data_IF_726440103129
#
_entry.id   IF_726440103129
#
_cell.length_a   1.000
_cell.length_b   1.000
_cell.length_c   1.000
_cell.angle_alpha   90.00
_cell.angle_beta   90.00
_cell.angle_gamma   90.00
#
_symmetry.space_group_name_H-M   'P 1'
#
loop_
_entity.id
_entity.type
_entity.pdbx_description
1 polymer ?
#
# COMPACT_ATOMS: atom_id res chain seq x y z
N UNK A 1 9.81 -4.97 -5.91
CA UNK A 1 8.89 -5.43 -4.72
C UNK A 1 7.38 -6.18 -5.08
N UNK A 2 7.19 -7.56 -4.91
CA UNK A 2 6.46 -7.70 -5.10
C UNK A 2 5.33 -8.02 -3.84
N UNK A 3 4.55 -7.32 -3.50
CA UNK A 3 3.93 -7.51 -2.41
C UNK A 3 3.12 -8.43 -2.17
N UNK A 4 2.18 -9.43 -1.22
CA UNK A 4 1.49 -10.30 -1.26
C UNK A 4 -0.18 -9.65 -1.46
N UNK A 5 -0.04 -8.21 -1.84
CA UNK A 5 -1.24 -7.68 -0.90
C UNK A 5 -1.83 -7.43 -2.45
N UNK A 6 -3.26 -7.56 -3.20
CA UNK A 6 -4.41 -7.21 -3.65
C UNK A 6 -4.73 -6.22 -3.67
N UNK A 7 -4.39 -5.17 -4.66
CA UNK A 7 -5.01 -3.95 -4.59
C UNK A 7 -6.20 -3.70 -5.47
N UNK A 8 -7.45 -3.37 -4.90
CA UNK A 8 -8.88 -3.45 -5.09
C UNK A 8 -10.03 -2.20 -4.63
N UNK A 9 -10.37 -1.86 -5.61
CA UNK A 9 -11.78 -1.07 -5.01
C UNK A 9 -12.80 -1.76 -4.45
N UNK A 10 -13.69 -1.34 -3.43
CA UNK A 10 -14.96 -2.08 -2.83
C UNK A 10 -15.82 -2.22 -4.44
N UNK A 11 -15.58 -1.57 -5.24
CA UNK A 11 -16.99 -1.84 -6.40
C UNK A 11 -16.53 -3.21 -6.92
N UNK A 12 -14.74 -3.33 -7.40
CA UNK A 12 -14.43 -4.39 -8.27
C UNK A 12 -14.51 -5.51 -7.24
N UNK A 13 -14.38 -5.63 -5.71
CA UNK A 13 -14.75 -6.86 -5.41
C UNK A 13 -16.36 -7.14 -5.08
N UNK A 14 -17.28 -6.14 -5.30
CA UNK A 14 -17.82 -6.54 -4.89
C UNK A 14 -19.20 -7.20 -6.54
N UNK A 15 -18.17 -6.76 -7.75
CA UNK A 15 -18.70 -6.96 -9.12
C UNK A 15 -18.19 -8.74 -8.93
N UNK A 16 -16.38 -9.14 -8.30
CA UNK A 16 -16.24 -10.41 -8.69
C UNK A 16 -17.47 -11.19 -7.65
N UNK A 17 -17.90 -10.98 -6.77
CA UNK A 17 -18.76 -11.67 -6.05
C UNK A 17 -19.97 -11.80 -6.66
N UNK A 18 -20.69 -10.97 -7.26
CA UNK A 18 -21.81 -10.88 -7.56
C UNK A 18 -21.99 -11.77 -8.92
N UNK A 19 -20.92 -11.64 -9.30
CA UNK A 19 -20.58 -12.22 -11.34
C UNK A 19 -20.33 -13.86 -10.76
N UNK A 20 -19.33 -14.21 -9.61
CA UNK A 20 -19.42 -15.70 -9.32
C UNK A 20 -18.69 -15.52 -7.63
N UNK A 21 -19.73 -16.16 -6.70
CA UNK A 21 -19.20 -16.41 -5.53
C UNK A 21 -18.03 -16.92 -4.92
N UNK A 22 -18.05 -18.57 -5.99
CA UNK A 22 -16.62 -18.95 -5.81
C UNK A 22 -15.86 -19.27 -6.56
N UNK A 23 -15.83 -18.01 -7.31
CA UNK A 23 -14.57 -17.59 -7.99
C UNK A 23 -13.84 -16.32 -6.87
N UNK A 24 -14.70 -15.21 -6.55
CA UNK A 24 -14.65 -14.06 -5.36
C UNK A 24 -13.99 -15.29 -4.48
N UNK A 25 -14.47 -16.26 -3.83
CA UNK A 25 -13.72 -16.95 -2.62
C UNK A 25 -12.27 -17.52 -2.97
N UNK A 26 -12.25 -18.14 -4.42
CA UNK A 26 -11.21 -18.68 -4.49
C UNK A 26 -9.69 -17.23 -4.89
N UNK A 27 -10.51 -16.14 -5.12
CA UNK A 27 -9.70 -14.69 -5.88
C UNK A 27 -9.30 -14.29 -4.08
N UNK A 28 -10.03 -14.18 -3.62
CA UNK A 28 -10.32 -13.22 -2.48
C UNK A 28 -9.88 -13.69 -0.80
N UNK A 29 -10.78 -14.67 -0.87
CA UNK A 29 -10.60 -15.40 0.62
C UNK A 29 -9.15 -16.00 1.20
N UNK A 30 -9.32 -14.97 2.37
CA UNK A 30 -8.05 -15.28 3.14
C UNK A 30 -6.78 -15.05 2.29
N UNK A 31 -6.85 -13.98 1.15
CA UNK A 31 -6.05 -12.85 0.56
C UNK A 31 -5.65 -12.31 1.25
N UNK A 32 -4.74 -11.03 1.35
CA UNK A 32 -3.99 -9.72 1.74
C UNK A 32 -4.76 -9.22 0.69
N UNK A 33 -5.70 -8.11 1.34
CA UNK A 33 -6.34 -7.01 0.00
C UNK A 33 -5.74 -5.98 0.35
N UNK A 34 -5.33 -4.96 -0.23
CA UNK A 34 -5.79 -3.37 0.19
C UNK A 34 -6.65 -3.12 -0.73
N UNK A 35 -8.13 -2.92 0.40
CA UNK A 35 -8.95 -1.99 -0.25
C UNK A 35 -9.35 -0.65 -0.23
N UNK A 36 -9.75 0.10 -1.04
CA UNK A 36 -10.04 1.45 -1.25
C UNK A 36 -11.93 1.44 -1.86
N UNK A 37 -12.08 2.40 -0.75
CA UNK A 37 -13.69 2.26 -0.58
C UNK A 37 -14.30 4.32 -0.32
N UNK A 38 -15.61 4.87 -0.35
CA UNK A 38 -16.01 5.41 0.14
C UNK A 38 -16.79 4.94 1.44
N UNK A 39 -16.95 5.50 2.59
CA UNK A 39 -17.77 5.03 3.83
C UNK A 39 -19.36 5.43 3.27
N UNK A 40 -19.82 4.30 3.12
CA UNK A 40 -21.36 4.31 3.07
C UNK A 40 -22.38 4.84 4.70
N UNK A 41 -21.48 3.44 5.72
CA UNK A 41 -21.98 3.51 6.97
C UNK A 41 -21.13 3.10 8.02
N UNK A 42 -21.22 3.53 9.64
CA UNK A 42 -20.65 2.79 10.34
C UNK A 42 -21.50 2.24 11.16
N UNK A 43 -21.31 1.01 11.41
CA UNK A 43 -22.56 0.38 12.53
C UNK A 43 -21.94 -0.36 13.52
N UNK A 44 -23.03 -0.01 14.66
CA UNK A 44 -22.52 -0.94 16.15
C UNK A 44 -22.89 -2.28 15.61
N UNK A 45 -22.49 -3.17 16.10
CA UNK A 45 -22.78 -4.56 16.19
C UNK A 45 -23.02 -5.01 17.23
N UNK A 46 -23.85 -5.81 18.02
CA UNK A 46 -24.26 -6.24 18.94
C UNK A 46 -22.83 -6.84 19.86
N UNK A 47 -22.12 -6.25 20.88
CA UNK A 47 -21.26 -6.11 21.62
C UNK A 47 -20.47 -4.84 21.28
N UNK A 48 -20.71 -3.80 20.96
CA UNK A 48 -19.95 -2.34 20.05
C UNK A 48 -18.86 -2.63 19.41
N UNK A 49 -18.91 -3.98 18.65
CA UNK A 49 -17.70 -3.74 17.48
C UNK A 49 -18.32 -2.49 16.19
N UNK A 50 -17.38 -1.80 15.65
CA UNK A 50 -17.74 -1.04 15.03
C UNK A 50 -17.93 -2.20 13.30
N UNK A 51 -18.56 -1.79 12.56
CA UNK A 51 -18.75 -2.59 11.51
C UNK A 51 -18.53 -1.07 9.96
N UNK A 52 -17.14 -1.21 8.86
CA UNK A 52 -17.43 -0.31 8.37
C UNK A 52 -18.30 -0.66 7.05
N UNK A 53 -19.11 -0.13 6.26
CA UNK A 53 -19.79 -0.41 4.76
C UNK A 53 -19.35 0.72 3.95
N UNK A 54 -18.76 -0.36 2.82
CA UNK A 54 -18.04 0.71 1.57
C UNK A 54 -18.96 0.28 0.57
N UNK A 55 -19.33 1.44 0.08
CA UNK A 55 -20.30 1.81 -0.82
C UNK A 55 -19.42 0.59 -2.55
N UNK A 56 -20.56 -0.06 -3.31
CA UNK A 56 -20.18 -0.42 -4.35
C UNK A 56 -20.32 0.15 -5.59
N UNK A 57 -21.45 1.30 -5.36
CA UNK A 57 -22.31 2.01 -6.19
C UNK A 57 -23.50 0.86 -6.80
N UNK A 58 -23.93 -0.41 -5.77
CA UNK A 58 -25.41 -0.84 -5.99
C UNK A 58 -26.49 -0.67 -4.84
N UNK A 59 -27.01 -0.26 -4.76
CA UNK A 59 -28.23 0.85 -3.95
C UNK A 59 -28.43 -0.50 -2.75
N UNK A 60 -27.85 -2.07 -2.93
CA UNK A 60 -28.46 -3.09 -2.02
C UNK A 60 -27.36 -3.79 -1.39
N UNK A 61 -26.02 -3.50 -2.15
CA UNK A 61 -24.75 -4.23 -1.56
C UNK A 61 -23.87 -3.30 -1.03
N UNK A 62 -23.03 -3.87 -0.53
CA UNK A 62 -21.85 -2.94 0.49
C UNK A 62 -21.27 -3.87 0.51
N UNK A 63 -19.24 -3.76 0.92
CA UNK A 63 -18.57 -4.32 1.26
C UNK A 63 -18.36 -4.03 2.54
N UNK A 64 -18.34 -5.36 3.42
CA UNK A 64 -18.52 -4.93 5.06
C UNK A 64 -16.65 -5.17 5.43
N UNK A 65 -16.34 -4.49 6.48
CA UNK A 65 -15.07 -4.06 7.08
C UNK A 65 -14.93 -4.26 8.37
N UNK A 66 -14.14 -5.14 8.52
CA UNK A 66 -14.26 -5.73 9.92
C UNK A 66 -12.63 -5.64 10.40
N UNK A 67 -12.51 -4.19 11.45
CA UNK A 67 -11.86 -3.98 11.87
C UNK A 67 -10.48 -5.18 12.95
N UNK A 68 -9.46 -4.89 13.02
CA UNK A 68 -8.73 -5.69 14.00
C UNK A 68 -8.88 -5.37 14.88
N UNK A 69 -8.71 -6.54 16.21
CA UNK A 69 -8.92 -5.73 17.66
C UNK A 69 -8.68 -4.49 18.03
N UNK A 70 -6.75 -4.56 17.59
CA UNK A 70 -6.50 -3.24 17.79
C UNK A 70 -6.55 -2.07 17.37
N UNK A 71 -7.21 -1.99 16.44
CA UNK A 71 -7.58 -0.80 15.25
C UNK A 71 -9.05 -0.05 15.39
N UNK A 72 -9.93 -1.08 16.45
CA UNK A 72 -11.09 -0.71 16.49
C UNK A 72 -11.83 0.93 16.39
N UNK A 73 -11.16 1.39 17.45
CA UNK A 73 -10.72 2.65 17.89
C UNK A 73 -10.43 3.40 17.18
N UNK A 74 -10.36 3.44 15.65
CA UNK A 74 -10.26 4.19 14.66
C UNK A 74 -11.76 4.46 13.97
N UNK A 75 -12.26 3.43 13.99
CA UNK A 75 -13.82 3.63 13.55
C UNK A 75 -14.70 4.98 14.26
N UNK A 76 -13.93 5.58 14.72
CA UNK A 76 -14.47 6.18 15.62
C UNK A 76 -13.87 7.89 14.57
N UNK A 77 -13.27 7.74 14.13
CA UNK A 77 -12.10 8.50 13.36
C UNK A 77 -12.67 8.55 11.69
N UNK A 78 -13.54 7.90 11.38
CA UNK A 78 -14.26 7.70 10.12
C UNK A 78 -15.65 7.84 10.22
N UNK A 79 -15.72 9.12 8.97
CA UNK A 79 -16.79 9.88 8.89
C UNK A 79 -17.54 8.79 7.63
N UNK A 80 -19.21 8.99 7.26
CA UNK A 80 -19.75 8.69 6.26
C UNK A 80 -19.04 9.93 5.23
N UNK A 81 -19.71 9.17 4.15
CA UNK A 81 -18.64 9.87 2.59
C UNK A 81 -17.38 9.58 2.56
N UNK A 82 -16.32 9.54 3.90
CA UNK A 82 -15.20 9.86 3.62
C UNK A 82 -14.31 8.47 2.57
N UNK A 83 -13.39 8.59 2.14
CA UNK A 83 -12.77 7.94 1.57
C UNK A 83 -11.54 7.22 2.37
N UNK A 84 -11.35 6.19 2.50
CA UNK A 84 -10.71 5.12 3.19
C UNK A 84 -9.96 3.93 2.51
N UNK A 85 -8.61 3.86 2.94
CA UNK A 85 -7.66 2.94 2.39
C UNK A 85 -7.21 1.90 3.35
N UNK A 86 -7.86 0.71 3.14
CA UNK A 86 -7.57 -0.54 4.62
C UNK A 86 -6.57 -1.21 4.01
N UNK A 87 -5.82 -1.95 4.55
CA UNK A 87 -5.09 -3.42 4.42
C UNK A 87 -5.75 -4.24 5.12
N UNK A 88 -6.56 -5.71 4.67
CA UNK A 88 -7.52 -6.56 5.11
C UNK A 88 -7.04 -7.66 4.91
N UNK A 89 -7.78 -8.58 5.07
CA UNK A 89 -8.05 -10.50 4.59
C UNK A 89 -9.14 -10.15 4.24
N UNK A 90 -9.21 -11.04 3.21
CA UNK A 90 -11.03 -11.69 2.24
C UNK A 90 -11.44 -12.46 3.51
N UNK A 91 -12.58 -12.46 3.48
CA UNK A 91 -13.24 -13.13 4.30
C UNK A 91 -14.65 -14.19 3.55
N UNK A 92 -14.61 -13.88 2.18
CA UNK A 92 -15.77 -14.25 1.49
C UNK A 92 -16.97 -12.91 1.81
N UNK A 93 -18.02 -14.04 1.49
CA UNK A 93 -19.73 -13.43 1.46
C UNK A 93 -20.20 -13.64 2.68
N UNK A 94 -21.19 -12.55 2.66
CA UNK A 94 -21.99 -12.54 4.35
C UNK A 94 -23.19 -11.74 3.74
N UNK A 95 -24.88 -12.44 3.63
CA UNK A 95 -25.61 -11.69 2.68
C UNK A 95 -25.42 -11.02 1.49
N UNK A 96 -24.76 -11.81 0.50
CA UNK A 96 -24.73 -11.14 -0.66
C UNK A 96 -23.88 -9.93 -0.50
N UNK A 97 -23.29 -9.92 0.68
CA UNK A 97 -22.20 -8.58 0.81
C UNK A 97 -20.40 -8.65 1.16
N UNK A 98 -19.82 -8.90 0.11
CA UNK A 98 -18.28 -9.04 0.56
C UNK A 98 -18.00 -8.66 1.56
N UNK A 99 -17.53 -9.68 2.76
CA UNK A 99 -16.36 -9.54 4.20
C UNK A 99 -15.27 -9.39 4.11
N UNK A 100 -14.52 -8.45 5.02
CA UNK A 100 -12.95 -8.59 5.15
C UNK A 100 -13.08 -8.48 6.63
N UNK A 101 -12.00 -8.61 6.69
CA UNK A 101 -11.13 -9.07 8.45
C UNK A 101 -10.01 -8.52 8.44
N UNK A 102 -9.95 -9.02 9.72
CA UNK A 102 -8.50 -8.60 10.02
C UNK A 102 -8.38 -7.27 9.76
N UNK A 103 -9.20 -5.71 9.02
CA UNK A 103 -8.97 -5.09 8.73
C UNK A 103 -7.44 -4.01 9.27
N UNK A 104 -6.39 -2.97 8.82
CA UNK A 104 -6.25 -2.10 9.46
C UNK A 104 -5.79 -0.87 8.36
N UNK A 105 -5.33 0.50 8.91
CA UNK A 105 -4.56 1.51 8.59
C UNK A 105 -4.01 0.64 7.12
N UNK A 106 -3.43 1.18 6.54
CA UNK A 106 -3.10 0.84 5.26
C UNK A 106 -1.41 1.72 5.86
N UNK A 107 -1.43 2.62 6.55
CA UNK A 107 0.07 2.84 6.62
C UNK A 107 0.77 2.31 7.53
N UNK A 108 -0.02 1.33 8.71
CA UNK A 108 0.57 0.34 9.11
C UNK A 108 1.39 -0.45 8.65
N UNK A 109 0.76 -1.00 7.32
CA UNK A 109 1.72 -1.86 6.68
C UNK A 109 2.59 -1.17 5.93
N UNK A 110 2.31 -0.01 5.09
CA UNK A 110 3.63 1.69 4.66
C UNK A 110 4.54 1.16 5.19
N UNK A 111 4.27 1.52 6.87
CA UNK A 111 5.32 1.57 7.79
C UNK A 111 6.37 0.21 7.86
N UNK A 112 5.55 -0.72 8.34
CA UNK A 112 6.17 -2.11 8.13
C UNK A 112 7.11 -2.26 7.19
N UNK A 113 7.06 -2.21 6.28
CA UNK A 113 7.21 -2.46 4.74
C UNK A 113 8.44 -1.71 4.77
N UNK A 114 8.36 -0.48 4.62
CA UNK A 114 9.36 1.13 4.90
C UNK A 114 10.34 0.71 5.82
N UNK A 115 10.07 0.26 7.40
CA UNK A 115 11.10 0.73 8.22
C UNK A 115 11.86 -1.01 7.90
N UNK A 116 11.21 -2.26 7.68
CA UNK A 116 12.27 -3.41 7.16
C UNK A 116 13.18 -3.06 6.06
N UNK A 117 13.18 -2.41 4.86
CA UNK A 117 13.27 -1.85 3.63
C UNK A 117 14.94 -0.78 4.14
N UNK A 118 14.34 -0.13 5.16
CA UNK A 118 14.90 0.95 5.41
C UNK A 118 16.20 0.45 6.41
N UNK A 119 16.05 -0.75 7.26
CA UNK A 119 17.14 -1.97 7.27
C UNK A 119 17.98 -2.23 6.69
N UNK A 120 17.45 -2.63 5.42
CA UNK A 120 18.33 -3.05 4.02
C UNK A 120 19.27 -2.41 3.83
N UNK A 121 18.90 -1.03 3.55
CA UNK A 121 19.46 0.56 3.07
C UNK A 121 20.64 0.40 4.20
N UNK A 122 20.22 0.60 4.93
CA UNK A 122 21.26 1.05 6.14
C UNK A 122 22.06 -0.28 6.26
N UNK A 123 21.91 -1.30 6.37
CA UNK A 123 22.98 -2.37 6.00
C UNK A 123 24.25 -1.94 4.45
N UNK A 124 23.30 -1.47 3.51
CA UNK A 124 24.21 -1.29 2.15
C UNK A 124 25.12 0.33 2.55
N UNK A 125 24.50 1.00 3.12
CA UNK A 125 25.08 2.40 3.52
C UNK A 125 26.32 2.29 4.80
N UNK A 126 26.43 1.30 5.06
CA UNK A 126 26.92 0.51 6.60
C UNK A 126 28.41 -0.20 5.72
N UNK A 127 28.57 -0.34 3.89
CA UNK A 127 29.19 -1.21 3.65
C UNK A 127 29.39 -2.78 3.71
N UNK A 128 27.73 -3.29 4.02
CA UNK A 128 27.23 -4.35 3.58
C UNK A 128 26.64 -5.08 2.59
N UNK A 129 27.18 -5.83 1.57
CA UNK A 129 26.47 -6.05 -0.14
C UNK A 129 25.79 -7.05 0.19
N UNK A 130 25.54 -7.70 1.05
CA UNK A 130 24.73 -8.82 1.50
C UNK A 130 22.89 -8.27 1.68
N UNK A 131 22.71 -7.60 0.67
CA UNK A 131 21.54 -6.97 0.22
C UNK A 131 20.80 -7.70 -1.04
N UNK A 132 19.81 -7.42 -1.32
CA UNK A 132 19.16 -7.37 -2.58
C UNK A 132 19.42 -6.44 -3.57
N UNK A 133 19.50 -6.27 -5.14
CA UNK A 133 20.26 -6.22 -5.68
C UNK A 133 19.36 -4.77 -5.88
N UNK A 134 18.14 -4.95 -5.98
CA UNK A 134 16.89 -4.28 -5.60
C UNK A 134 17.52 -2.99 -4.76
N UNK A 135 17.91 -3.20 -3.53
CA UNK A 135 18.24 -2.16 -2.62
C UNK A 135 19.52 -1.46 -2.86
N UNK A 136 20.23 -2.39 -3.64
CA UNK A 136 21.34 -1.36 -4.24
C UNK A 136 21.30 -0.42 -5.45
N UNK A 137 20.52 -0.69 -6.49
CA UNK A 137 19.58 0.31 -7.12
C UNK A 137 19.20 1.15 -6.52
N UNK A 138 18.57 1.35 -5.41
CA UNK A 138 17.98 2.11 -5.31
C UNK A 138 18.61 3.31 -4.51
N UNK A 139 19.90 2.79 -3.53
CA UNK A 139 20.71 3.47 -3.03
C UNK A 139 21.35 4.43 -4.08
N UNK A 140 21.43 3.76 -4.67
CA UNK A 140 22.44 3.85 -6.64
C UNK A 140 21.50 5.24 -6.93
N UNK A 141 20.41 5.36 -7.63
CA UNK A 141 19.01 5.80 -7.76
C UNK A 141 19.08 7.45 -7.26
N UNK A 142 18.63 6.98 -5.93
CA UNK A 142 18.78 8.09 -4.76
C UNK A 142 20.44 8.74 -4.56
N UNK A 143 21.55 8.70 -4.69
CA UNK A 143 22.58 9.38 -4.99
C UNK A 143 22.41 10.31 -5.93
N UNK A 144 22.81 9.52 -6.72
CA UNK A 144 22.80 10.39 -8.37
C UNK A 144 21.15 11.38 -8.25
N UNK A 145 20.10 11.01 -7.63
CA UNK A 145 19.55 12.33 -7.64
C UNK A 145 19.59 13.07 -6.76
N UNK A 146 20.16 12.43 -5.17
CA UNK A 146 20.33 14.00 -4.59
C UNK A 146 21.82 14.74 -5.32
N UNK A 147 22.28 13.94 -5.98
CA UNK A 147 23.54 15.11 -6.51
C UNK A 147 23.12 15.93 -7.69
N UNK A 148 22.31 15.25 -8.35
CA UNK A 148 21.72 16.21 -9.48
C UNK A 148 20.52 17.18 -9.08
N UNK A 149 20.14 16.98 -7.73
CA UNK A 149 18.82 18.13 -7.63
C UNK A 149 19.65 19.01 -6.20
N UNK A 150 20.75 18.67 -5.71
CA UNK A 150 21.57 19.76 -4.63
C UNK A 150 20.70 19.18 -3.61
N UNK A 151 20.58 17.90 -3.19
CA UNK A 151 20.12 17.16 -1.82
C UNK A 151 18.52 17.71 -1.70
N UNK A 152 17.83 17.46 -3.43
CA UNK A 152 16.47 17.99 -3.37
C UNK A 152 16.38 19.59 -3.24
N UNK A 153 17.12 20.43 -2.62
CA UNK A 153 16.87 21.83 -2.40
C UNK A 153 16.80 22.24 -3.79
N UNK A 154 16.89 21.94 -5.01
CA UNK A 154 16.26 22.82 -5.94
C UNK A 154 15.00 22.38 -6.04
N UNK A 155 14.27 21.16 -5.27
CA UNK A 155 13.00 21.22 -5.37
C UNK A 155 12.00 21.82 -4.84
N UNK A 156 11.11 22.48 -5.46
CA UNK A 156 10.54 23.38 -4.74
C UNK A 156 9.73 22.29 -3.32
N UNK A 157 9.07 21.04 -4.04
CA UNK A 157 8.05 20.20 -3.22
C UNK A 157 9.23 18.80 -3.90
N UNK A 158 9.23 18.07 -2.92
CA UNK A 158 9.47 16.30 -3.05
C UNK A 158 8.68 15.24 -3.74
N UNK A 159 8.33 15.69 -4.70
CA UNK A 159 7.07 14.88 -5.87
C UNK A 159 7.43 13.96 -7.17
N UNK A 160 6.62 13.73 -7.48
CA UNK A 160 6.62 12.52 -8.65
C UNK A 160 7.52 13.48 -10.02
N UNK A 161 7.09 14.54 -9.93
CA UNK A 161 7.31 15.92 -10.80
C UNK A 161 9.58 15.95 -10.43
N UNK A 162 9.66 16.79 -9.64
CA UNK A 162 10.93 16.78 -9.00
C UNK A 162 11.39 15.44 -9.21
N UNK A 163 11.06 14.54 -9.28
CA UNK A 163 11.80 12.82 -9.22
C UNK A 163 11.82 12.90 -10.90
N UNK A 164 11.02 13.21 -11.57
CA UNK A 164 11.02 13.06 -13.11
C UNK A 164 11.70 13.90 -13.99
N UNK A 165 12.26 15.07 -13.38
CA UNK A 165 12.90 16.03 -14.17
C UNK A 165 14.69 16.12 -13.24
N UNK A 166 14.52 15.36 -12.44
CA UNK A 166 16.04 14.70 -11.91
C UNK A 166 16.19 13.44 -12.46
N UNK A 167 15.61 12.68 -12.62
CA UNK A 167 15.69 11.50 -13.66
C UNK A 167 16.26 11.99 -15.57
N UNK A 168 15.45 13.25 -15.90
CA UNK A 168 16.31 13.40 -17.17
C UNK A 168 17.83 14.22 -16.94
N UNK A 169 18.05 13.98 -16.52
CA UNK A 169 19.35 14.77 -16.20
C UNK A 169 20.74 13.36 -16.13
N UNK A 170 20.00 12.53 -15.38
CA UNK A 170 20.71 11.02 -15.43
C UNK A 170 21.07 10.65 -16.84
N UNK A 171 22.43 10.87 -16.69
CA UNK A 171 23.39 9.87 -17.73
C UNK A 171 24.26 8.90 -17.64
N UNK A 172 24.33 8.23 -18.44
CA UNK A 172 25.04 6.34 -18.58
C UNK A 172 26.12 6.81 -17.92
N UNK A 173 26.87 8.16 -18.24
CA UNK A 173 28.56 8.29 -17.36
C UNK A 173 28.51 8.30 -16.24
N UNK A 174 27.52 9.15 -15.26
CA UNK A 174 26.95 9.47 -14.20
C UNK A 174 26.46 8.33 -13.45
N UNK A 175 25.59 7.42 -14.40
CA UNK A 175 25.43 6.18 -13.35
C UNK A 175 26.66 4.92 -13.24
N UNK A 176 27.73 5.52 -14.11
CA UNK A 176 28.91 4.37 -13.90
C UNK A 176 29.76 5.00 -12.69
N UNK A 177 29.66 6.07 -12.79
CA UNK A 177 30.58 6.80 -12.19
C UNK A 177 30.07 6.87 -10.76
N UNK A 178 28.83 6.80 -10.13
CA UNK A 178 27.99 6.49 -8.51
C UNK A 178 28.71 4.86 -8.34
N UNK A 179 27.76 4.41 -9.34
CA UNK A 179 27.71 2.30 -9.21
C UNK A 179 29.32 2.30 -8.98
N UNK A 180 30.33 2.75 -9.71
CA UNK A 180 31.69 2.07 -8.80
C UNK A 180 31.46 2.77 -7.50
N UNK A 181 31.43 3.91 -7.33
CA UNK A 181 31.67 4.49 -6.10
C UNK A 181 31.04 3.46 -4.89
N UNK A 182 29.97 3.08 -5.05
CA UNK A 182 29.16 2.24 -4.10
C UNK A 182 29.04 0.21 -4.54
N UNK A 183 29.99 0.36 -5.02
CA UNK A 183 30.10 -1.05 -6.12
C UNK A 183 29.00 -1.53 -6.21
N UNK A 184 27.99 -1.38 -7.37
CA UNK A 184 26.80 -1.83 -7.57
C UNK A 184 27.15 -1.99 -9.06
N UNK A 185 26.99 -3.57 -9.60
CA UNK A 185 26.83 -4.28 -10.86
C UNK A 185 25.68 -3.05 -11.55
N UNK A 186 25.93 -2.53 -12.47
CA UNK A 186 24.74 -1.88 -13.52
C UNK A 186 24.69 -2.83 -15.09
#
# INVERSE_FOLDING_TARGET
MKTDYISLSAKELQQSYASNEARGDKNYKGKNIIITGIVESIDSRFGDIPVIRLKTGEMFSNVMVNLAKKYRDIAVDVDKNQKVTLACIGDGIIIGSPTLKECIPVSTVVSKITNEQMGLVNKFIKGSHDVPDFTKMIVLATKIMGKTTNDFTQCKEINSQCLNDAAKAINSEKMQEEAKILNVEI
#
